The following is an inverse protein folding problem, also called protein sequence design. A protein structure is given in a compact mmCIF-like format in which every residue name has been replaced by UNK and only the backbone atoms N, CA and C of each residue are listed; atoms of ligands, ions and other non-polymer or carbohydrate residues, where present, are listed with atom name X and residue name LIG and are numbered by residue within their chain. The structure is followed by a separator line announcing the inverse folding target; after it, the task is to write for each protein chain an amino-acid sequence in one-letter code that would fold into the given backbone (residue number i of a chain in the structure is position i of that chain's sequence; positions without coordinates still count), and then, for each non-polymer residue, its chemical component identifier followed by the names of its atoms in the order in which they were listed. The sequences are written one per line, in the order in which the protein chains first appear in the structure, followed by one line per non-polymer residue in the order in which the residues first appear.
data_IF_973778661282
#
_entry.id   IF_973778661282
#
_cell.length_a   1.000
_cell.length_b   1.000
_cell.length_c   1.000
_cell.angle_alpha   90.00
_cell.angle_beta   90.00
_cell.angle_gamma   90.00
#
_symmetry.space_group_name_H-M   'P 1'
#
loop_
_entity.id
_entity.type
_entity.pdbx_description
1 polymer ?
#
# COMPACT_ATOMS: atom_id res chain seq x y z
N UNK A 1 9.01 45.35 7.01
CA UNK A 1 9.22 46.01 5.94
C UNK A 1 10.53 47.04 4.97
N UNK A 2 11.43 47.37 5.37
CA UNK A 2 12.47 47.93 4.70
C UNK A 2 13.14 46.68 4.12
N UNK A 3 13.21 45.45 4.43
CA UNK A 3 13.66 44.46 3.83
C UNK A 3 12.84 43.75 2.62
N UNK A 4 11.43 43.78 2.82
CA UNK A 4 11.18 43.43 1.78
C UNK A 4 10.77 44.39 0.12
N UNK A 5 11.04 45.47 0.74
CA UNK A 5 11.25 46.47 -0.24
C UNK A 5 12.52 46.40 -1.29
N UNK A 6 14.05 45.83 -0.75
CA UNK A 6 15.30 45.59 -1.22
C UNK A 6 15.03 44.45 -2.44
N UNK A 7 14.12 43.46 -1.42
CA UNK A 7 14.08 41.96 -2.54
C UNK A 7 13.12 42.44 -3.92
N UNK A 8 12.14 43.17 -3.86
CA UNK A 8 11.35 43.15 -5.13
C UNK A 8 11.57 44.37 -5.87
N UNK A 9 12.93 45.39 -5.74
CA UNK A 9 13.84 45.86 -6.71
C UNK A 9 14.92 45.39 -7.45
N UNK A 10 15.63 43.96 -6.62
CA UNK A 10 16.36 43.24 -7.38
C UNK A 10 15.54 42.61 -8.41
N UNK A 11 14.47 41.83 -8.47
CA UNK A 11 13.36 41.74 -9.29
C UNK A 11 13.28 42.48 -10.32
N UNK A 12 13.36 43.40 -10.21
CA UNK A 12 12.61 44.45 -11.64
C UNK A 12 13.73 44.95 -12.68
N UNK A 13 15.20 45.02 -11.77
CA UNK A 13 16.06 45.00 -12.85
C UNK A 13 16.34 44.01 -13.90
N UNK A 14 15.63 42.79 -13.65
CA UNK A 14 16.19 41.70 -14.14
C UNK A 14 15.75 41.88 -15.76
N UNK A 15 14.56 42.38 -16.49
CA UNK A 15 14.65 42.45 -17.41
C UNK A 15 14.80 43.18 -18.78
N UNK A 16 15.68 43.20 -18.88
CA UNK A 16 16.50 43.72 -20.08
C UNK A 16 18.19 43.88 -20.37
N UNK A 17 18.62 43.03 -20.91
CA UNK A 17 19.65 42.94 -21.66
C UNK A 17 20.39 41.23 -21.49
N UNK A 18 20.32 40.79 -22.86
CA UNK A 18 21.10 39.68 -23.39
C UNK A 18 22.60 39.83 -23.13
N UNK A 19 23.06 39.92 -22.05
CA UNK A 19 24.76 39.67 -21.78
C UNK A 19 24.98 39.47 -20.48
N UNK A 20 25.95 38.27 -20.42
CA UNK A 20 25.75 37.31 -19.21
C UNK A 20 26.20 37.81 -17.89
N UNK A 21 25.22 37.14 -16.71
CA UNK A 21 25.07 37.77 -15.14
C UNK A 21 26.87 36.91 -14.99
N UNK A 22 27.90 38.03 -14.41
CA UNK A 22 28.73 38.09 -13.91
C UNK A 22 28.75 37.47 -12.77
N UNK A 23 29.67 35.90 -12.90
CA UNK A 23 29.43 34.82 -11.88
C UNK A 23 30.15 35.57 -10.26
N UNK A 24 29.85 36.19 -9.69
CA UNK A 24 30.47 36.67 -8.57
C UNK A 24 29.82 38.01 -7.67
N UNK A 25 28.49 37.94 -7.76
CA UNK A 25 27.64 38.34 -6.83
C UNK A 25 26.38 38.59 -6.42
N UNK A 26 26.61 37.21 -6.16
CA UNK A 26 26.00 36.56 -4.85
C UNK A 26 26.27 37.41 -3.28
N UNK A 27 25.88 37.73 -2.26
CA UNK A 27 26.61 38.20 -1.46
C UNK A 27 26.25 37.28 -0.42
N UNK A 28 26.99 36.49 0.92
CA UNK A 28 27.44 35.52 0.93
C UNK A 28 26.19 35.00 1.88
N UNK A 29 25.06 36.17 2.13
CA UNK A 29 23.92 35.57 3.12
C UNK A 29 22.92 35.16 2.81
N UNK A 30 23.35 34.85 0.93
CA UNK A 30 21.94 34.51 0.48
C UNK A 30 22.32 32.68 0.32
N UNK A 31 23.62 32.78 -0.33
CA UNK A 31 24.72 31.34 -0.52
C UNK A 31 24.30 30.69 0.77
N UNK A 32 24.41 31.01 1.79
CA UNK A 32 24.31 30.50 3.39
C UNK A 32 22.80 30.59 3.89
N UNK A 33 21.90 30.55 3.03
CA UNK A 33 20.48 30.86 3.53
C UNK A 33 19.86 29.68 2.42
N UNK A 34 20.92 29.05 1.08
CA UNK A 34 20.42 27.95 0.29
C UNK A 34 21.75 27.03 0.59
N UNK A 35 22.18 26.66 1.65
CA UNK A 35 23.08 25.57 2.31
C UNK A 35 22.00 24.85 3.14
N UNK A 36 21.21 23.83 1.94
CA UNK A 36 20.76 22.72 2.68
C UNK A 36 21.60 22.29 3.48
N UNK A 37 21.37 21.84 4.94
CA UNK A 37 21.80 21.02 5.67
C UNK A 37 21.91 19.50 4.97
N UNK A 38 22.87 19.42 4.28
CA UNK A 38 23.34 17.86 3.50
C UNK A 38 22.89 17.26 4.86
N UNK A 39 21.80 16.70 5.23
CA UNK A 39 21.30 15.38 5.87
C UNK A 39 22.56 14.43 5.71
N UNK A 40 23.26 14.81 6.18
CA UNK A 40 24.20 13.49 6.39
C UNK A 40 23.66 12.14 7.00
N UNK A 41 22.94 11.17 5.83
CA UNK A 41 22.58 10.00 6.32
C UNK A 41 23.44 9.71 6.88
N UNK A 42 23.53 8.86 8.13
CA UNK A 42 24.19 7.63 8.46
C UNK A 42 24.50 6.50 7.88
N UNK A 43 26.18 6.15 7.63
CA UNK A 43 26.30 5.45 6.69
C UNK A 43 25.81 3.66 7.04
N UNK A 44 25.31 3.32 6.52
CA UNK A 44 24.65 1.80 6.71
C UNK A 44 25.48 1.16 7.61
N UNK A 45 25.63 0.41 8.05
CA UNK A 45 26.67 -0.46 9.17
C UNK A 45 27.10 -1.51 8.03
N UNK A 46 28.32 -1.87 7.91
CA UNK A 46 28.46 -2.85 6.81
C UNK A 46 27.86 -4.18 7.88
N UNK A 47 27.13 -4.78 7.05
CA UNK A 47 26.33 -6.16 7.58
C UNK A 47 27.11 -6.99 6.88
N UNK A 48 27.76 -7.96 7.82
CA UNK A 48 27.82 -9.59 7.62
C UNK A 48 26.85 -10.21 7.36
N UNK A 49 26.39 -10.44 6.01
CA UNK A 49 25.56 -11.00 5.63
C UNK A 49 26.06 -12.80 5.84
N UNK A 50 25.59 -13.46 6.52
CA UNK A 50 25.68 -15.18 6.53
C UNK A 50 24.01 -15.48 6.07
N UNK A 51 23.82 -14.91 5.50
CA UNK A 51 22.67 -15.63 4.47
C UNK A 51 23.05 -15.31 2.92
N UNK A 52 22.92 -16.48 2.16
CA UNK A 52 23.18 -16.83 1.09
C UNK A 52 22.28 -17.13 0.46
N UNK A 53 21.35 -16.38 -0.69
CA UNK A 53 20.13 -15.98 -1.33
C UNK A 53 20.52 -17.07 -2.29
N UNK A 54 19.93 -17.56 -3.36
CA UNK A 54 19.89 -18.02 -4.28
C UNK A 54 18.48 -18.33 -5.10
N UNK A 55 18.81 -17.56 -6.56
CA UNK A 55 17.50 -17.70 -7.40
C UNK A 55 17.36 -18.81 -7.61
N UNK A 56 16.29 -19.78 -7.13
CA UNK A 56 15.44 -20.65 -7.59
C UNK A 56 14.93 -21.11 -9.16
N UNK A 57 14.05 -20.09 -9.51
CA UNK A 57 13.63 -20.06 -11.08
C UNK A 57 12.85 -18.72 -10.68
N UNK A 58 12.67 -18.30 -12.44
CA UNK A 58 12.27 -17.11 -12.53
C UNK A 58 11.21 -17.24 -13.32
N UNK A 59 10.07 -16.67 -13.60
CA UNK A 59 9.15 -16.69 -14.97
C UNK A 59 8.96 -15.14 -15.16
N UNK A 60 8.14 -15.40 -16.03
CA UNK A 60 7.75 -13.55 -16.85
C UNK A 60 6.31 -13.85 -17.37
N UNK A 61 5.64 -13.17 -17.34
CA UNK A 61 3.87 -12.79 -17.58
C UNK A 61 3.61 -11.78 -18.36
N UNK A 62 3.03 -12.14 -19.91
CA UNK A 62 2.97 -11.28 -21.00
C UNK A 62 1.69 -10.25 -19.56
N UNK A 63 3.03 -8.42 -19.73
CA UNK A 63 1.84 -7.58 -18.72
C UNK A 63 2.09 -6.38 -20.11
N UNK A 64 0.67 -5.66 -20.52
CA UNK A 64 0.19 -5.16 -20.67
C UNK A 64 -0.01 -4.02 -19.74
N UNK A 65 1.39 -2.85 -20.04
CA UNK A 65 1.85 -2.26 -18.92
C UNK A 65 0.99 -1.06 -18.98
N UNK A 66 -0.48 -1.04 -18.73
CA UNK A 66 -1.08 0.07 -18.52
C UNK A 66 -0.65 0.56 -17.01
N UNK A 67 -0.36 1.77 -16.91
CA UNK A 67 0.00 3.01 -16.52
C UNK A 67 -1.40 2.75 -14.80
N UNK A 68 -1.79 2.12 -14.79
CA UNK A 68 -2.79 1.84 -13.70
C UNK A 68 -2.20 1.60 -12.19
N UNK A 69 -2.30 2.49 -11.42
CA UNK A 69 -1.76 1.93 -9.78
C UNK A 69 -2.65 0.87 -9.85
N UNK A 70 -2.44 -0.28 -9.39
CA UNK A 70 -3.25 -1.43 -8.64
C UNK A 70 -2.11 -2.26 -7.86
N UNK A 71 -2.52 -2.56 -6.70
CA UNK A 71 -2.25 -2.81 -5.30
C UNK A 71 -1.80 -4.64 -5.63
N UNK A 72 -1.59 -5.08 -6.78
CA UNK A 72 -1.85 -6.70 -6.95
C UNK A 72 -0.03 -7.00 -6.25
N UNK A 73 -0.78 -8.11 -5.19
CA UNK A 73 0.46 -8.19 -4.32
C UNK A 73 0.36 -10.01 -4.60
N UNK A 74 1.68 -10.78 -4.85
CA UNK A 74 1.69 -12.33 -5.10
C UNK A 74 0.47 -13.05 -3.66
N UNK A 75 0.45 -14.15 -3.82
CA UNK A 75 -0.24 -14.60 -2.21
C UNK A 75 0.14 -15.93 -2.20
N UNK A 76 1.33 -16.83 -1.64
CA UNK A 76 1.55 -17.67 -1.24
C UNK A 76 0.40 -18.38 -0.46
N UNK A 77 -0.02 -19.74 -0.79
CA UNK A 77 -1.05 -20.78 -0.32
C UNK A 77 -0.44 -22.24 -0.29
N UNK A 78 -0.24 -22.71 0.49
CA UNK A 78 0.63 -24.35 0.92
C UNK A 78 1.90 -24.02 -0.05
N UNK A 79 1.49 -25.34 -1.42
CA UNK A 79 2.59 -24.92 -2.63
C UNK A 79 2.55 -24.12 -3.73
N UNK A 80 1.53 -23.54 -3.49
CA UNK A 80 1.07 -22.73 -4.52
C UNK A 80 1.33 -20.79 -4.52
N UNK A 81 1.59 -20.83 -5.86
CA UNK A 81 1.78 -18.94 -5.73
C UNK A 81 0.20 -18.72 -6.36
N UNK A 82 -0.04 -17.40 -6.42
CA UNK A 82 -1.06 -17.30 -6.93
C UNK A 82 -0.75 -15.78 -7.58
N UNK A 83 -0.73 -15.50 -8.59
CA UNK A 83 -0.40 -14.41 -9.40
C UNK A 83 -1.51 -13.16 -10.11
N UNK A 84 -1.93 -12.62 -9.20
CA UNK A 84 -3.37 -11.71 -10.18
C UNK A 84 -2.14 -11.27 -11.45
N UNK A 85 -3.59 -10.69 -12.42
CA UNK A 85 -2.57 -9.84 -13.59
C UNK A 85 -3.30 -9.22 -14.33
N UNK A 86 -2.67 -8.14 -15.20
CA UNK A 86 -3.84 -6.75 -15.50
C UNK A 86 -5.05 -7.23 -16.24
N UNK A 87 -4.73 -8.55 -17.33
CA UNK A 87 -5.60 -9.26 -18.25
C UNK A 87 -6.75 -9.92 -17.33
N UNK A 88 -7.15 -9.76 -15.68
CA UNK A 88 -8.13 -10.10 -15.26
C UNK A 88 -8.32 -11.37 -15.17
N UNK A 89 -7.07 -11.98 -14.82
CA UNK A 89 -6.84 -13.66 -14.82
C UNK A 89 -5.82 -14.12 -13.20
N UNK A 90 -5.79 -15.32 -12.37
CA UNK A 90 -5.35 -15.24 -11.77
C UNK A 90 -4.69 -16.52 -12.27
N UNK A 91 -3.15 -16.72 -12.19
CA UNK A 91 -2.05 -17.55 -12.54
C UNK A 91 -1.57 -18.52 -10.99
N UNK A 92 -1.82 -19.62 -11.13
CA UNK A 92 -1.87 -20.75 -9.83
C UNK A 92 -0.30 -21.40 -10.38
N UNK A 93 0.73 -21.38 -9.57
CA UNK A 93 2.05 -21.36 -9.63
C UNK A 93 2.23 -22.63 -9.23
N UNK A 94 3.37 -23.39 -9.07
CA UNK A 94 3.91 -24.48 -8.37
C UNK A 94 5.06 -23.77 -7.20
N UNK A 95 5.12 -23.43 -6.25
CA UNK A 95 6.10 -22.46 -5.44
C UNK A 95 7.29 -23.33 -5.60
N UNK A 96 7.84 -24.67 -6.26
CA UNK A 96 8.94 -25.12 -6.31
C UNK A 96 9.33 -25.04 -7.26
N UNK A 97 9.07 -24.92 -8.24
CA UNK A 97 9.15 -25.03 -9.97
C UNK A 97 8.92 -24.32 -10.64
N UNK A 98 8.38 -23.29 -10.41
CA UNK A 98 7.03 -21.98 -11.50
C UNK A 98 6.04 -22.89 -12.09
N UNK A 99 5.94 -23.96 -12.28
CA UNK A 99 5.44 -24.34 -13.35
C UNK A 99 3.99 -23.99 -12.95
N UNK A 100 2.86 -23.78 -14.08
CA UNK A 100 1.74 -23.27 -14.08
C UNK A 100 0.78 -24.44 -13.92
N UNK A 101 0.27 -24.67 -12.85
CA UNK A 101 -0.93 -25.65 -12.26
C UNK A 101 -2.37 -25.12 -12.69
N UNK A 102 -2.62 -24.36 -12.91
CA UNK A 102 -4.18 -23.77 -12.92
C UNK A 102 -3.54 -22.38 -13.57
N UNK A 103 -4.99 -21.57 -14.68
CA UNK A 103 -5.35 -19.95 -14.51
C UNK A 103 -6.99 -20.23 -14.25
N UNK A 104 -7.10 -18.85 -13.97
CA UNK A 104 -8.25 -19.21 -13.39
C UNK A 104 -8.95 -17.37 -14.18
N UNK A 105 -9.72 -17.24 -14.95
CA UNK A 105 -10.34 -15.94 -15.41
C UNK A 105 -11.10 -15.73 -14.69
N UNK A 106 -10.99 -14.48 -14.48
CA UNK A 106 -12.20 -13.89 -13.29
C UNK A 106 -12.93 -12.85 -14.35
N UNK A 107 -12.76 -12.10 -15.17
CA UNK A 107 -13.55 -10.76 -15.47
C UNK A 107 -13.39 -9.91 -15.38
N UNK A 108 -12.88 -9.74 -13.88
CA UNK A 108 -12.96 -8.66 -13.15
C UNK A 108 -12.00 -7.93 -13.18
N UNK A 109 -12.07 -6.42 -12.77
CA UNK A 109 -10.21 -5.75 -12.35
C UNK A 109 -10.38 -5.65 -11.44
N UNK A 110 -9.05 -6.76 -10.69
CA UNK A 110 -8.31 -6.47 -9.56
C UNK A 110 -7.74 -5.92 -9.08
N UNK A 111 -8.10 -5.03 -8.13
CA UNK A 111 -7.36 -3.84 -7.41
C UNK A 111 -6.19 -3.94 -6.45
N UNK A 112 -6.51 -4.33 -5.22
CA UNK A 112 -6.55 -5.18 -4.32
C UNK A 112 -5.49 -6.12 -4.54
N UNK A 113 -4.67 -6.41 -3.50
CA UNK A 113 -3.85 -7.77 -3.22
C UNK A 113 -5.07 -9.20 -3.14
N UNK A 114 -4.32 -10.14 -3.30
CA UNK A 114 -5.36 -11.64 -3.38
C UNK A 114 -5.15 -11.88 -2.30
N UNK A 115 -6.13 -12.84 -1.38
CA UNK A 115 -6.14 -14.26 -1.03
C UNK A 115 -6.23 -15.04 -1.13
N UNK A 116 -6.45 -16.60 -0.63
CA UNK A 116 -6.94 -17.78 -0.97
C UNK A 116 -6.91 -18.55 -0.17
N UNK A 117 -8.07 -19.10 0.20
CA UNK A 117 -7.97 -20.61 0.72
C UNK A 117 -7.97 -21.71 0.29
N UNK A 118 -8.47 -23.16 0.10
CA UNK A 118 -8.75 -24.43 -0.37
C UNK A 118 -9.85 -24.13 -1.38
N UNK A 119 -10.85 -23.71 -1.51
CA UNK A 119 -11.43 -23.40 -2.28
C UNK A 119 -11.78 -22.24 -3.02
N UNK A 120 -11.77 -21.04 -2.26
CA UNK A 120 -11.77 -19.58 -2.79
C UNK A 120 -10.68 -18.54 -2.98
N UNK A 121 -10.80 -17.57 -3.97
CA UNK A 121 -9.92 -16.61 -3.87
C UNK A 121 -10.75 -15.58 -3.37
N UNK A 122 -10.43 -14.12 -2.74
CA UNK A 122 -10.47 -12.97 -2.34
C UNK A 122 -9.93 -12.08 -2.75
N UNK A 123 -10.11 -11.24 -3.53
CA UNK A 123 -10.08 -10.02 -3.84
C UNK A 123 -10.82 -8.50 -3.72
N UNK A 124 -10.12 -7.62 -3.71
CA UNK A 124 -10.82 -6.35 -4.10
C UNK A 124 -10.73 -5.71 -5.53
N UNK A 125 -11.86 -5.27 -5.95
CA UNK A 125 -12.09 -4.71 -7.33
C UNK A 125 -11.91 -3.08 -7.33
N UNK A 126 -11.75 -2.68 -8.84
CA UNK A 126 -11.32 -1.14 -8.82
C UNK A 126 -13.13 -0.61 -8.42
N UNK A 127 -14.37 -1.56 -8.22
CA UNK A 127 -15.78 -1.04 -8.27
C UNK A 127 -16.18 -0.81 -6.59
N UNK A 128 -14.62 -0.69 -5.95
CA UNK A 128 -14.79 -0.78 -4.71
C UNK A 128 -15.73 -1.98 -3.42
N UNK A 129 -15.24 -3.07 -4.29
CA UNK A 129 -16.16 -4.85 -3.87
C UNK A 129 -15.37 -5.73 -3.65
N UNK A 130 -15.76 -6.41 -2.43
CA UNK A 130 -15.06 -7.37 -1.92
C UNK A 130 -15.58 -8.91 -2.83
N UNK A 131 -15.40 -9.62 -3.42
CA UNK A 131 -15.18 -10.98 -4.37
C UNK A 131 -14.36 -12.23 -3.85
N UNK A 132 -15.64 -12.74 -3.72
CA UNK A 132 -15.26 -14.73 -3.75
C UNK A 132 -15.47 -15.25 -4.81
N UNK A 133 -14.42 -15.49 -5.55
CA UNK A 133 -14.30 -16.56 -6.57
C UNK A 133 -13.75 -18.02 -6.46
N UNK A 134 -14.79 -19.20 -7.10
CA UNK A 134 -14.98 -20.19 -6.67
C UNK A 134 -13.57 -20.42 -7.55
N UNK A 135 -12.60 -21.43 -6.80
CA UNK A 135 -11.03 -21.88 -8.13
C UNK A 135 -11.64 -22.80 -8.70
N UNK A 136 -12.70 -24.25 -8.51
CA UNK A 136 -12.51 -25.13 -9.40
C UNK A 136 -13.66 -24.66 -10.80
N UNK A 137 -14.94 -24.15 -10.12
CA UNK A 137 -15.59 -23.30 -11.30
C UNK A 137 -15.55 -21.97 -11.91
N UNK A 138 -14.74 -20.90 -11.26
CA UNK A 138 -14.42 -19.81 -11.66
C UNK A 138 -15.37 -19.05 -11.71
N UNK A 139 -16.43 -19.18 -10.73
CA UNK A 139 -17.62 -18.55 -10.18
C UNK A 139 -17.28 -17.89 -9.63
N UNK A 140 -18.45 -16.34 -9.49
CA UNK A 140 -18.64 -15.64 -8.43
C UNK A 140 -19.61 -16.26 -7.18
N UNK A 141 -18.73 -16.49 -6.38
CA UNK A 141 -19.43 -17.23 -5.26
C UNK A 141 -20.50 -16.15 -4.36
N UNK A 142 -19.70 -14.89 -3.96
CA UNK A 142 -20.42 -13.33 -3.34
C UNK A 142 -19.87 -12.33 -3.91
N UNK A 143 -20.44 -11.13 -3.84
CA UNK A 143 -20.08 -9.95 -3.72
C UNK A 143 -20.59 -9.04 -2.89
N UNK A 144 -19.86 -8.41 -2.16
CA UNK A 144 -19.98 -6.96 -1.33
C UNK A 144 -19.17 -5.66 -1.57
N UNK A 145 -20.21 -4.91 -1.70
CA UNK A 145 -19.67 -3.25 -1.96
C UNK A 145 -19.42 -2.52 -1.10
N UNK A 146 -18.06 -2.43 -0.20
CA UNK A 146 -17.38 -1.22 0.50
C UNK A 146 -18.11 0.40 0.77
N UNK A 147 -17.28 0.82 1.49
CA UNK A 147 -17.62 2.23 2.23
C UNK A 147 -16.60 2.79 1.16
N UNK A 148 -15.41 2.25 0.43
CA UNK A 148 -14.54 2.98 -0.52
C UNK A 148 -13.59 2.01 -1.03
N UNK A 149 -12.47 2.46 -1.61
CA UNK A 149 -11.62 1.44 -2.43
C UNK A 149 -11.15 0.26 -1.44
N UNK A 150 -10.93 -0.90 -1.88
CA UNK A 150 -10.25 -1.86 -0.91
C UNK A 150 -8.95 -2.14 -0.69
N UNK A 151 -8.29 -1.57 -0.09
CA UNK A 151 -6.67 -1.40 0.08
C UNK A 151 -5.71 -2.47 0.32
N UNK A 152 -6.52 -3.24 0.93
CA UNK A 152 -6.12 -4.78 1.66
C UNK A 152 -7.14 -5.88 1.87
N UNK A 153 -6.70 -7.42 2.24
CA UNK A 153 -7.09 -8.26 2.87
C UNK A 153 -5.88 -8.89 3.87
N UNK A 154 -6.68 -9.31 4.87
CA UNK A 154 -5.91 -10.30 5.64
C UNK A 154 -5.88 -12.02 5.18
N UNK A 155 -5.08 -12.92 5.85
CA UNK A 155 -5.10 -14.23 5.83
C UNK A 155 -7.09 -14.48 6.40
N UNK A 156 -7.11 -15.87 6.02
CA UNK A 156 -8.66 -16.24 6.57
C UNK A 156 -8.45 -17.01 8.26
N UNK A 157 -9.37 -16.31 8.56
CA UNK A 157 -8.60 -16.52 10.23
C UNK A 157 -10.52 -17.41 10.65
N UNK A 158 -10.67 -18.27 11.08
CA UNK A 158 -11.95 -18.85 11.31
C UNK A 158 -13.43 -18.54 10.41
N UNK A 159 -12.62 -18.93 9.26
CA UNK A 159 -13.95 -18.47 8.19
C UNK A 159 -14.37 -17.25 8.33
N UNK A 160 -13.60 -16.33 8.60
CA UNK A 160 -13.69 -14.49 8.76
C UNK A 160 -12.40 -13.96 7.73
N UNK A 161 -12.30 -12.75 6.91
CA UNK A 161 -10.89 -12.58 6.58
C UNK A 161 -11.85 -10.82 6.92
N UNK A 162 -10.54 -9.94 6.95
CA UNK A 162 -10.43 -8.64 7.22
C UNK A 162 -10.40 -8.06 6.40
N UNK A 163 -10.96 -6.70 5.94
CA UNK A 163 -10.83 -6.00 4.80
C UNK A 163 -10.44 -4.49 5.64
N UNK A 164 -9.03 -4.09 4.87
CA UNK A 164 -9.05 -2.24 4.78
C UNK A 164 -9.06 -1.71 3.62
N UNK A 165 -10.22 -0.55 4.02
CA UNK A 165 -10.63 0.41 2.71
C UNK A 165 -9.88 1.40 3.04
N UNK A 166 -9.87 2.30 1.74
CA UNK A 166 -9.12 4.03 1.64
C UNK A 166 -9.86 4.79 3.05
N UNK A 167 -11.13 4.45 3.12
CA UNK A 167 -11.65 5.42 4.10
C UNK A 167 -11.48 5.06 5.97
N UNK A 168 -10.25 4.28 5.94
CA UNK A 168 -9.84 3.90 7.53
C UNK A 168 -10.88 3.07 8.36
N UNK A 169 -11.46 2.39 7.65
CA UNK A 169 -12.70 1.41 7.91
C UNK A 169 -11.78 -0.33 8.17
N UNK A 170 -12.18 -1.15 9.19
CA UNK A 170 -11.67 -2.44 9.19
C UNK A 170 -13.04 -3.33 8.88
N UNK A 171 -13.58 -4.41 7.77
CA UNK A 171 -14.72 -4.82 8.14
C UNK A 171 -14.24 -6.28 8.49
N UNK A 172 -14.72 -6.85 9.21
CA UNK A 172 -14.92 -8.52 9.34
C UNK A 172 -15.48 -8.96 8.26
N UNK A 173 -15.73 -9.81 7.01
CA UNK A 173 -16.45 -10.70 6.54
C UNK A 173 -16.54 -12.37 6.82
N UNK A 174 -17.65 -12.86 6.96
CA UNK A 174 -17.61 -14.29 6.82
C UNK A 174 -17.61 -14.44 5.37
N UNK A 175 -16.59 -15.47 5.54
CA UNK A 175 -15.93 -15.92 3.66
C UNK A 175 -17.32 -16.34 3.25
N UNK A 176 -18.03 -17.66 3.93
CA UNK A 176 -19.33 -18.73 3.15
C UNK A 176 -20.07 -17.77 2.65
N UNK A 177 -20.91 -16.78 3.39
CA UNK A 177 -21.94 -15.79 3.09
C UNK A 177 -21.70 -14.46 2.77
N UNK A 178 -20.26 -13.62 2.48
CA UNK A 178 -19.78 -12.89 2.56
C UNK A 178 -20.89 -11.40 3.41
N UNK A 179 -21.07 -12.03 4.53
CA UNK A 179 -21.58 -11.08 5.73
C UNK A 179 -20.70 -10.32 6.18
N UNK A 180 -20.90 -9.13 6.75
CA UNK A 180 -20.34 -8.81 7.17
C UNK A 180 -20.54 -8.78 8.66
N UNK A 181 -19.39 -9.20 9.61
CA UNK A 181 -19.91 -9.72 10.77
C UNK A 181 -19.44 -8.23 12.11
N UNK A 182 -18.58 -7.33 11.79
CA UNK A 182 -18.51 -6.45 12.55
C UNK A 182 -17.69 -4.99 11.33
N UNK A 183 -17.94 -3.87 11.41
CA UNK A 183 -17.85 -2.90 10.95
C UNK A 183 -17.07 -1.60 11.69
N UNK A 184 -15.48 -1.49 11.98
CA UNK A 184 -14.72 -0.05 12.69
C UNK A 184 -14.33 0.69 12.17
N UNK A 185 -14.20 2.03 12.36
CA UNK A 185 -13.84 3.14 11.76
C UNK A 185 -12.91 3.68 12.68
N UNK A 186 -11.39 4.55 11.71
CA UNK A 186 -11.03 5.58 12.22
C UNK A 186 -11.23 6.54 11.64
N UNK A 187 -10.92 7.67 11.95
CA UNK A 187 -10.76 9.26 11.50
C UNK A 187 -9.74 9.43 10.25
N UNK A 188 -9.73 9.39 9.09
CA UNK A 188 -9.31 9.47 8.00
C UNK A 188 -8.23 10.38 8.37
N UNK A 189 -6.98 10.41 8.10
CA UNK A 189 -5.82 11.48 7.82
C UNK A 189 -6.45 12.48 7.03
N UNK A 190 -5.91 13.08 6.98
CA UNK A 190 -6.07 14.82 6.28
C UNK A 190 -4.85 14.53 4.67
N UNK A 191 -3.97 13.64 5.21
CA UNK A 191 -2.93 12.94 4.13
C UNK A 191 -2.98 11.89 4.11
N UNK A 192 -3.58 10.97 3.04
CA UNK A 192 -3.65 9.45 2.57
C UNK A 192 -2.31 9.21 1.76
N UNK A 193 -1.34 8.85 1.97
CA UNK A 193 -0.20 7.88 0.58
C UNK A 193 -1.50 6.76 0.63
N UNK A 194 -1.65 6.62 -1.15
CA UNK A 194 -1.84 5.60 -1.81
C UNK A 194 -1.11 3.98 -1.39
N UNK A 195 -1.29 3.51 -0.08
CA UNK A 195 -0.59 2.56 0.08
C UNK A 195 -0.92 1.56 1.81
N UNK A 196 -1.14 0.74 1.58
CA UNK A 196 -1.90 0.03 2.95
C UNK A 196 -1.12 -1.51 3.36
N UNK A 197 -0.29 -1.50 4.54
CA UNK A 197 -0.26 -2.82 4.96
C UNK A 197 -1.17 -3.65 5.34
N UNK A 198 -1.75 -4.37 4.65
CA UNK A 198 -2.42 -5.95 4.66
C UNK A 198 -2.64 -5.85 6.48
N UNK A 199 -4.01 -6.39 7.00
CA UNK A 199 -4.53 -6.53 8.46
C UNK A 199 -3.79 -8.02 8.94
N UNK A 200 -3.03 -7.56 10.03
CA UNK A 200 -1.86 -9.00 10.20
C UNK A 200 -3.05 -9.58 11.02
N UNK A 201 -2.71 -11.15 11.37
CA UNK A 201 -3.57 -12.54 12.40
C UNK A 201 -2.20 -12.89 12.92
N UNK A 202 -2.74 -12.78 14.47
CA UNK A 202 -1.93 -12.80 15.44
C UNK A 202 -2.93 -13.56 16.27
N UNK A 203 -2.94 -15.26 16.55
CA UNK A 203 -3.70 -15.79 17.55
C UNK A 203 -5.12 -15.31 17.40
N UNK A 204 -5.97 -14.64 18.37
CA UNK A 204 -7.40 -14.46 18.12
C UNK A 204 -7.26 -12.95 18.08
N UNK A 205 -6.60 -12.42 17.52
CA UNK A 205 -6.30 -10.78 17.29
C UNK A 205 -5.94 -10.94 15.46
N UNK A 206 -6.33 -9.16 15.25
CA UNK A 206 -6.53 -8.69 14.16
C UNK A 206 -5.67 -7.13 14.13
N UNK A 207 -4.62 -7.18 14.18
CA UNK A 207 -3.70 -6.30 14.03
C UNK A 207 -3.54 -5.06 12.86
N UNK A 208 -3.92 -3.72 12.99
CA UNK A 208 -4.04 -3.29 11.69
C UNK A 208 -3.14 -1.35 11.76
N UNK A 209 -2.35 -1.46 10.82
CA UNK A 209 -1.72 -0.35 10.62
C UNK A 209 -2.68 0.99 9.90
N UNK A 210 -2.55 1.77 10.47
CA UNK A 210 -3.42 3.51 10.17
C UNK A 210 -2.34 4.15 9.36
N UNK A 211 -2.98 4.99 8.32
CA UNK A 211 -1.58 6.06 8.19
C UNK A 211 -1.62 7.11 9.07
N UNK A 212 -2.42 7.72 10.24
CA UNK A 212 -2.48 8.53 11.28
C UNK A 212 -0.97 7.95 12.27
N UNK A 213 -0.19 6.60 11.88
CA UNK A 213 0.72 5.98 12.70
C UNK A 213 -0.05 5.42 13.64
N UNK A 214 -1.33 5.29 13.51
CA UNK A 214 -1.75 3.82 14.95
C UNK A 214 -1.54 2.65 14.13
N UNK A 215 -1.39 1.86 15.62
CA UNK A 215 -1.72 0.48 15.14
C UNK A 215 -2.72 0.18 16.22
N UNK A 216 -3.83 -0.79 15.47
CA UNK A 216 -4.63 -1.02 16.74
C UNK A 216 -4.86 -2.68 16.54
N UNK A 217 -5.27 -3.09 17.19
CA UNK A 217 -4.98 -4.62 17.65
C UNK A 217 -6.82 -4.83 18.17
N UNK A 218 -7.48 -5.71 17.22
CA UNK A 218 -9.29 -5.90 17.52
C UNK A 218 -9.04 -7.42 17.73
N UNK A 219 -10.16 -7.78 18.89
CA UNK A 219 -10.58 -8.65 18.86
C UNK A 219 -11.47 -9.49 17.25
N UNK A 220 -10.79 -10.80 16.90
CA UNK A 220 -11.51 -10.89 15.73
C UNK A 220 -12.74 -11.23 15.66
N UNK A 221 -13.70 -11.55 16.92
CA UNK A 221 -15.15 -12.12 16.54
C UNK A 221 -15.54 -10.69 16.56
N UNK A 222 -15.56 -10.06 17.32
CA UNK A 222 -16.69 -8.68 17.69
C UNK A 222 -15.98 -6.96 17.67
N UNK A 223 -14.39 -6.96 16.94
CA UNK A 223 -13.96 -5.52 16.54
C UNK A 223 -13.92 -5.06 17.60
N UNK A 224 -13.89 -5.59 19.09
CA UNK A 224 -13.80 -5.03 20.33
C UNK A 224 -11.49 -4.55 20.26
N UNK A 225 -11.50 -3.34 20.89
CA UNK A 225 -10.20 -2.66 20.74
C UNK A 225 -9.05 -3.65 21.79
N UNK A 226 -8.16 -4.44 21.46
CA UNK A 226 -7.37 -4.73 22.67
C UNK A 226 -6.45 -4.25 23.46
N UNK A 227 -5.50 -3.41 22.74
CA UNK A 227 -4.68 -2.62 22.93
C UNK A 227 -4.82 -1.26 20.99
N UNK A 228 -3.98 -0.40 21.33
CA UNK A 228 -3.64 0.14 20.37
C UNK A 228 -2.56 1.26 20.88
N UNK A 229 -1.84 1.32 20.10
CA UNK A 229 -0.27 2.68 20.08
C UNK A 229 -0.36 3.53 18.81
N UNK A 230 0.33 4.56 19.44
CA UNK A 230 0.88 5.65 18.29
C UNK A 230 2.20 5.57 17.97
N UNK A 231 2.20 5.07 16.93
CA UNK A 231 4.09 5.48 16.40
C UNK A 231 4.21 6.78 16.38
N UNK A 232 5.19 7.92 17.32
CA UNK A 232 4.93 8.96 17.07
C UNK A 232 5.85 9.61 15.65
N UNK A 233 5.20 10.27 14.93
CA UNK A 233 5.53 10.90 13.68
C UNK A 233 7.05 12.06 13.94
N UNK A 234 7.86 12.04 13.35
CA UNK A 234 8.93 13.20 13.39
C UNK A 234 8.33 13.82 12.94
N UNK A 235 7.59 14.98 13.20
CA UNK A 235 7.38 16.35 12.58
C UNK A 235 8.22 16.65 11.71
N UNK A 236 8.80 16.21 10.40
CA UNK A 236 9.49 17.36 9.51
C UNK A 236 8.72 18.68 9.95
N UNK A 237 9.45 19.47 10.50
CA UNK A 237 9.14 20.80 10.61
C UNK A 237 9.58 21.55 9.09
N UNK A 238 8.22 21.17 8.32
CA UNK A 238 8.10 22.15 7.03
C UNK A 238 8.96 23.59 7.67
N UNK A 239 9.85 23.73 6.54
CA UNK A 239 10.35 25.21 7.07
C UNK A 239 9.77 26.35 6.16
N UNK A 240 7.93 26.26 5.97
CA UNK A 240 7.15 27.07 5.69
C UNK A 240 6.11 27.13 7.01
N UNK A 241 6.80 27.76 8.04
CA UNK A 241 5.93 29.05 8.61
C UNK A 241 6.58 30.19 9.11
#
# INVERSE_FOLDING_TARGET
MKKLVIILFLITTSCSSKEGFLPGFIPDFITNYFEDEVLLYAELPSINSNVNIQLLWETEFPSEIEETYSFLNLYKFQDEILVPTNDKKVHILSSVDSKMKNSIDIELDIFSGIIADSNLIYFGTKQDTVTAVDRESNSVLWQRVMSSEVMALSDVLNDTIFVKTNDSKVTAIDIKTGKFMWVKSQIPSDLSVRGSSAPVIHDEMVIVGFEDGKIISYNYLNGNINWQIQIPSTKMETIID
#
